data_IF_211795192447
#
_entry.id   IF_211795192447
#
_cell.length_a   1.000
_cell.length_b   1.000
_cell.length_c   1.000
_cell.angle_alpha   90.00
_cell.angle_beta   90.00
_cell.angle_gamma   90.00
#
_symmetry.space_group_name_H-M   'P 1'
#
loop_
_entity.id
_entity.type
_entity.pdbx_description
1 polymer ?
#
# COMPACT_ATOMS: atom_id res chain seq x y z
N UNK A 1 -9.36 2.31 9.28
CA UNK A 1 -9.41 1.16 8.08
C UNK A 1 -9.26 -0.60 8.71
N UNK A 2 -8.05 -0.52 9.81
CA UNK A 2 -7.53 -1.85 11.03
C UNK A 2 -9.15 -2.31 11.18
N UNK A 3 -9.13 -0.95 12.13
CA UNK A 3 -10.44 -1.94 13.14
C UNK A 3 -11.76 -2.45 12.68
N UNK A 4 -11.87 -1.33 10.79
CA UNK A 4 -12.82 -1.67 10.25
C UNK A 4 -12.87 -3.42 10.02
N UNK A 5 -11.73 -3.78 9.09
CA UNK A 5 -11.44 -5.26 8.78
C UNK A 5 -11.24 -6.14 9.35
N UNK A 6 -11.08 -5.49 10.75
CA UNK A 6 -10.87 -6.56 12.17
C UNK A 6 -12.44 -7.06 12.23
N UNK A 7 -13.30 -5.97 12.22
CA UNK A 7 -15.18 -5.98 13.15
C UNK A 7 -15.56 -6.94 11.45
N UNK A 8 -14.83 -6.90 10.61
CA UNK A 8 -15.87 -8.31 9.92
C UNK A 8 -15.59 -9.90 10.22
N UNK A 9 -14.86 -10.02 10.99
CA UNK A 9 -14.77 -11.45 11.81
C UNK A 9 -14.19 -11.88 9.98
N UNK A 10 -13.33 -12.15 9.62
CA UNK A 10 -12.20 -12.53 8.35
C UNK A 10 -11.64 -13.85 8.68
N UNK A 11 -11.92 -14.66 8.27
CA UNK A 11 -11.31 -15.97 8.97
C UNK A 11 -9.63 -15.54 8.39
N UNK A 12 -9.09 -16.61 10.17
CA UNK A 12 -7.37 -16.01 9.77
C UNK A 12 -6.94 -14.61 9.93
N UNK A 13 -7.60 -13.52 10.01
CA UNK A 13 -7.42 -12.67 10.28
C UNK A 13 -7.96 -11.90 11.69
N UNK A 14 -6.63 -12.09 11.84
CA UNK A 14 -6.28 -11.17 13.43
C UNK A 14 -6.67 -9.59 13.18
N UNK A 15 -5.76 -9.04 14.65
CA UNK A 15 -5.98 -8.04 14.56
C UNK A 15 -4.51 -7.05 13.45
N UNK A 16 -3.32 -7.79 14.10
CA UNK A 16 -2.17 -7.33 13.51
C UNK A 16 -2.61 -7.67 11.89
N UNK A 17 -3.03 -8.65 11.33
CA UNK A 17 -3.14 -9.09 9.78
C UNK A 17 -4.46 -7.72 9.28
N UNK A 18 -5.23 -7.40 10.40
CA UNK A 18 -5.62 -6.27 10.04
C UNK A 18 -4.92 -4.75 9.83
N UNK A 19 -4.33 -4.56 10.56
CA UNK A 19 -3.28 -3.13 10.48
C UNK A 19 -2.44 -3.72 9.19
N UNK A 20 -1.80 -4.61 9.20
CA UNK A 20 -0.91 -4.61 7.81
C UNK A 20 -1.75 -4.54 6.50
N UNK A 21 -3.02 -5.16 6.37
CA UNK A 21 -4.00 -5.30 5.51
C UNK A 21 -4.70 -3.83 5.03
N UNK A 22 -4.68 -2.95 6.03
CA UNK A 22 -5.00 -1.72 6.32
C UNK A 22 -4.10 -0.35 6.04
N UNK A 23 -2.80 -0.63 6.56
CA UNK A 23 -1.23 -0.13 6.02
C UNK A 23 -1.28 -0.28 4.39
N UNK A 24 -0.99 -1.67 4.03
CA UNK A 24 -1.25 -1.66 2.45
C UNK A 24 -1.89 -1.11 1.63
N UNK A 25 -3.15 -1.66 1.61
CA UNK A 25 -4.13 -1.24 0.36
C UNK A 25 -4.53 0.14 0.92
N UNK A 26 -4.56 0.79 2.04
CA UNK A 26 -5.18 1.88 2.43
C UNK A 26 -6.59 2.53 2.32
N UNK A 27 -7.27 1.47 1.52
CA UNK A 27 -8.88 1.30 1.74
C UNK A 27 -9.41 0.02 1.34
N UNK A 28 -10.71 0.34 1.76
CA UNK A 28 -11.98 -0.96 1.88
C UNK A 28 -11.77 -1.60 0.10
N UNK A 29 -11.63 -0.45 -0.32
CA UNK A 29 -12.34 -0.49 -2.01
C UNK A 29 -10.83 -1.00 -2.74
N UNK A 30 -9.62 -0.78 -2.47
CA UNK A 30 -9.02 -1.55 -2.70
C UNK A 30 -8.76 -2.82 -2.74
N UNK A 31 -9.03 -2.98 -1.31
CA UNK A 31 -8.78 -4.70 -0.54
C UNK A 31 -9.65 -5.28 -1.19
N UNK A 32 -11.10 -4.85 -1.07
CA UNK A 32 -11.70 -5.79 -1.97
C UNK A 32 -11.75 -6.58 -3.57
N UNK A 33 -10.81 -5.46 -4.09
CA UNK A 33 -10.48 -6.05 -5.07
C UNK A 33 -9.29 -6.58 -5.94
N UNK A 34 -8.41 -6.71 -4.54
CA UNK A 34 -7.17 -7.26 -4.39
C UNK A 34 -7.28 -9.07 -4.58
N UNK A 35 -5.80 -9.57 -5.58
CA UNK A 35 -5.76 -10.73 -5.68
C UNK A 35 -5.37 -11.76 -4.82
N UNK A 36 -5.15 -12.67 -4.94
CA UNK A 36 -4.59 -14.08 -4.28
C UNK A 36 -2.85 -13.57 -3.80
N UNK A 37 -2.50 -13.38 -5.23
CA UNK A 37 -1.32 -12.75 -5.51
C UNK A 37 -1.03 -11.56 -4.80
N UNK A 38 -1.53 -10.42 -5.02
CA UNK A 38 -1.62 -9.04 -4.50
C UNK A 38 -1.88 -9.01 -3.22
N UNK A 39 -2.51 -10.20 -2.19
CA UNK A 39 -2.48 -10.24 -1.17
C UNK A 39 -1.11 -11.33 -0.04
N UNK A 40 -0.32 -11.63 -0.73
CA UNK A 40 0.82 -12.76 -0.67
C UNK A 40 1.87 -12.00 -0.29
N UNK A 41 1.59 -10.83 -0.78
CA UNK A 41 2.95 -9.76 -0.96
C UNK A 41 2.90 -9.23 0.35
N UNK A 42 1.86 -9.14 1.21
CA UNK A 42 1.62 -8.54 2.52
C UNK A 42 2.12 -9.47 3.21
N UNK A 43 3.37 -9.31 4.40
CA UNK A 43 4.44 -9.49 5.25
C UNK A 43 3.26 -10.52 6.33
N UNK A 44 3.25 -11.71 6.85
CA UNK A 44 2.63 -12.53 7.33
C UNK A 44 1.46 -13.05 6.94
N UNK A 45 1.09 -12.42 5.30
CA UNK A 45 -0.25 -13.18 4.81
C UNK A 45 0.42 -14.39 3.83
N UNK A 46 0.31 -15.11 4.44
CA UNK A 46 0.10 -17.03 3.10
C UNK A 46 -1.08 -17.23 2.66
N UNK A 47 -0.74 -18.05 2.26
CA UNK A 47 -1.98 -18.27 0.59
C UNK A 47 -3.72 -18.97 1.70
N UNK A 48 -3.40 -19.66 3.20
CA UNK A 48 -4.64 -19.40 3.46
C UNK A 48 -5.52 -18.41 4.07
N UNK A 49 -4.45 -17.77 4.61
CA UNK A 49 -5.12 -16.35 5.04
C UNK A 49 -5.59 -15.13 3.51
N UNK A 50 -5.01 -15.18 2.35
CA UNK A 50 -5.16 -14.71 1.13
C UNK A 50 -6.59 -15.29 0.66
N UNK A 51 -6.44 -16.64 0.44
CA UNK A 51 -7.47 -17.32 0.14
C UNK A 51 -8.74 -16.93 0.75
N UNK A 52 -8.54 -16.92 1.98
CA UNK A 52 -9.81 -16.62 3.53
C UNK A 52 -10.35 -15.29 2.93
N UNK A 53 -9.47 -13.88 2.72
CA UNK A 53 -9.97 -12.48 2.58
C UNK A 53 -10.71 -12.75 0.78
N UNK A 54 -10.34 -13.28 0.16
CA UNK A 54 -10.45 -13.69 -1.40
C UNK A 54 -12.40 -13.95 -1.31
N UNK A 55 -12.19 -15.09 -0.74
CA UNK A 55 -13.24 -15.97 -0.80
C UNK A 55 -14.36 -14.89 -0.05
N UNK A 56 -13.97 -14.35 0.87
CA UNK A 56 -15.32 -13.16 2.31
C UNK A 56 -15.90 -12.39 1.37
N UNK A 57 -14.58 -11.63 0.58
CA UNK A 57 -15.73 -10.60 -0.45
C UNK A 57 -15.67 -10.61 -1.85
N UNK A 58 -15.43 -11.91 -2.10
CA UNK A 58 -16.81 -13.00 -3.15
C UNK A 58 -17.84 -13.13 -3.19
N UNK A 59 -18.21 -12.98 -1.44
CA UNK A 59 -19.52 -13.68 -1.12
C UNK A 59 -20.49 -12.01 -0.97
N UNK A 60 -21.70 -12.79 -1.96
CA UNK A 60 -22.33 -11.20 -2.23
C UNK A 60 -23.37 -10.92 -0.42
N UNK A 61 -23.12 -11.81 -0.11
CA UNK A 61 -23.73 -10.95 1.76
C UNK A 61 -23.00 -10.31 2.08
N UNK A 62 -21.66 -10.31 1.90
CA UNK A 62 -20.71 -9.90 2.32
C UNK A 62 -20.09 -8.48 2.06
N UNK A 63 -20.35 -8.43 0.51
CA UNK A 63 -20.60 -6.89 -0.02
C UNK A 63 -21.57 -6.30 0.69
N UNK A 64 -22.72 -6.63 0.45
CA UNK A 64 -24.28 -6.50 0.64
C UNK A 64 -23.77 -5.55 2.19
N UNK A 65 -23.26 -6.41 3.22
CA UNK A 65 -22.90 -6.05 4.35
C UNK A 65 -22.34 -4.89 4.85
N UNK A 66 -21.12 -4.45 3.52
CA UNK A 66 -20.70 -3.58 3.69
C UNK A 66 -20.71 -2.43 3.22
N UNK A 67 -21.87 -2.33 2.32
CA UNK A 67 -22.72 -1.19 1.75
C UNK A 67 -23.49 -0.49 2.21
N UNK A 68 -24.05 -2.01 3.05
CA UNK A 68 -25.39 -1.47 4.39
C UNK A 68 -24.76 -0.61 5.36
N UNK A 69 -23.68 -1.23 5.87
CA UNK A 69 -23.11 -0.09 6.94
C UNK A 69 -22.43 0.78 6.43
N UNK A 70 -22.27 1.13 4.76
CA UNK A 70 -22.01 2.27 4.98
C UNK A 70 -23.02 3.42 4.60
N UNK A 71 -24.71 3.09 4.16
CA UNK A 71 -25.74 3.36 3.85
C UNK A 71 -26.39 3.84 5.07
N UNK A 72 -25.68 3.40 6.39
CA UNK A 72 -26.63 3.84 8.12
C UNK A 72 -25.30 4.49 8.39
N UNK A 73 -23.83 4.93 7.55
CA UNK A 73 -23.35 6.62 7.82
C UNK A 73 -21.85 5.80 8.68
N UNK A 74 -21.96 4.56 8.76
CA UNK A 74 -20.47 3.96 9.18
C UNK A 74 -19.18 4.42 8.09
N UNK A 75 -18.33 5.25 8.90
CA UNK A 75 -17.59 6.26 8.08
C UNK A 75 -16.09 4.89 8.30
N UNK A 76 -15.50 4.60 6.80
CA UNK A 76 -14.05 4.15 6.99
C UNK A 76 -13.40 4.70 6.65
N UNK A 77 -12.17 5.32 7.82
CA UNK A 77 -11.14 6.02 7.52
C UNK A 77 -10.10 5.44 7.19
N UNK A 78 -9.05 5.96 6.48
CA UNK A 78 -7.84 5.34 6.04
C UNK A 78 -6.43 5.26 7.39
N UNK A 79 -5.71 4.38 7.04
CA UNK A 79 -4.96 3.78 8.05
C UNK A 79 -4.37 4.58 8.65
N UNK A 80 -3.94 5.16 10.00
CA UNK A 80 -3.26 6.14 10.53
C UNK A 80 -1.54 6.21 9.91
N UNK A 81 -1.47 7.56 9.76
CA UNK A 81 -0.07 7.84 9.02
C UNK A 81 1.00 7.67 10.62
N UNK A 82 1.99 6.61 10.27
CA UNK A 82 2.43 6.70 11.48
C UNK A 82 3.53 8.25 11.65
N UNK A 83 3.94 8.94 10.35
CA UNK A 83 5.21 9.99 10.81
C UNK A 83 4.47 11.09 9.36
N UNK A 84 4.63 12.44 9.44
CA UNK A 84 4.12 12.58 8.88
C UNK A 84 5.83 13.57 7.76
N UNK A 85 6.88 12.88 8.01
CA UNK A 85 8.36 12.47 6.95
C UNK A 85 8.28 13.22 5.75
N UNK A 86 7.14 12.40 5.06
CA UNK A 86 6.92 12.73 3.39
C UNK A 86 5.84 12.82 3.12
N UNK A 87 4.72 14.05 3.88
CA UNK A 87 3.86 14.30 3.95
C UNK A 87 3.53 15.25 2.50
N UNK A 88 2.63 14.78 1.79
CA UNK A 88 2.58 15.70 0.34
C UNK A 88 3.31 15.42 -0.84
N UNK A 89 4.46 15.05 -0.26
CA UNK A 89 5.54 14.08 -1.39
C UNK A 89 4.99 12.86 -2.18
N UNK A 90 5.49 12.84 -3.57
CA UNK A 90 5.24 12.16 -4.47
C UNK A 90 6.34 11.32 -5.25
N UNK A 91 6.23 10.01 -4.66
CA UNK A 91 7.21 9.24 -4.96
C UNK A 91 7.22 8.22 -5.98
N UNK A 92 8.13 7.78 -6.84
CA UNK A 92 8.07 6.69 -7.69
C UNK A 92 9.18 5.27 -7.55
N UNK A 93 9.03 4.39 -7.06
CA UNK A 93 10.06 2.95 -7.43
C UNK A 93 10.04 2.78 -8.75
N UNK A 94 11.87 2.90 -9.27
CA UNK A 94 12.01 2.01 -10.28
C UNK A 94 13.38 0.99 -9.72
N UNK A 95 13.24 -0.34 -10.69
CA UNK A 95 14.80 -0.82 -10.16
C UNK A 95 14.20 -1.94 -8.75
N UNK A 96 14.80 -2.70 -8.59
CA UNK A 96 15.09 -3.93 -7.32
C UNK A 96 15.58 -3.60 -6.13
N UNK A 97 15.32 -3.33 -4.79
CA UNK A 97 16.11 -2.57 -3.54
C UNK A 97 16.67 -4.16 -2.88
N UNK A 98 17.11 -4.35 -1.96
CA UNK A 98 18.19 -5.04 -1.37
C UNK A 98 17.69 -5.65 -0.23
N UNK A 99 17.14 -4.10 0.77
CA UNK A 99 17.20 -4.67 2.15
C UNK A 99 15.16 -5.01 2.09
N UNK A 100 14.60 -5.12 1.01
CA UNK A 100 13.41 -4.70 1.27
C UNK A 100 12.71 -5.17 -0.26
N UNK A 101 11.41 -5.20 -0.34
CA UNK A 101 10.39 -5.48 -1.82
C UNK A 101 9.73 -3.96 -2.17
N UNK A 102 9.38 -3.70 -3.41
CA UNK A 102 9.08 -2.86 -3.49
C UNK A 102 7.51 -2.12 -3.23
N UNK A 103 6.99 -3.61 -2.84
CA UNK A 103 5.79 -2.94 -2.03
C UNK A 103 5.81 -3.07 -0.45
N UNK A 104 6.63 -2.90 0.08
CA UNK A 104 6.92 -2.60 1.69
C UNK A 104 7.73 -0.94 1.44
N UNK A 105 8.23 -0.52 -0.01
CA UNK A 105 8.81 0.68 -0.26
C UNK A 105 7.29 1.58 -0.31
N UNK A 106 6.28 1.19 -1.12
CA UNK A 106 5.47 2.25 -1.13
C UNK A 106 4.68 2.14 0.09
N UNK A 107 4.63 1.63 0.78
CA UNK A 107 4.04 0.92 1.97
C UNK A 107 4.41 2.25 3.48
N UNK A 108 5.90 1.94 3.45
CA UNK A 108 6.60 3.00 3.98
C UNK A 108 6.32 4.27 3.59
N UNK A 109 6.32 4.83 2.36
CA UNK A 109 5.62 5.99 2.19
C UNK A 109 4.57 6.51 2.36
N UNK A 110 3.94 5.95 2.18
CA UNK A 110 2.24 6.04 2.48
C UNK A 110 2.16 6.32 3.67
N UNK A 111 3.15 5.39 4.90
CA UNK A 111 2.73 5.41 6.50
C UNK A 111 3.68 6.86 6.76
N UNK A 112 4.61 7.06 6.12
CA UNK A 112 4.70 8.87 6.57
C UNK A 112 4.56 10.25 5.35
N UNK A 113 3.10 9.36 5.36
CA UNK A 113 2.01 10.19 4.05
C UNK A 113 2.56 10.94 3.10
N UNK A 114 2.96 9.78 2.42
CA UNK A 114 3.92 10.48 1.26
C UNK A 114 2.39 9.50 0.15
N UNK A 115 2.90 10.00 -1.21
CA UNK A 115 1.77 9.29 -2.43
C UNK A 115 3.02 8.30 -3.04
N UNK A 116 2.69 7.15 -2.92
CA UNK A 116 3.64 6.52 -4.50
C UNK A 116 2.60 6.29 -5.34
N UNK A 117 3.15 6.58 -6.75
CA UNK A 117 2.92 6.45 -8.30
C UNK A 117 3.63 5.35 -9.35
N UNK A 118 3.02 4.69 -10.03
CA UNK A 118 3.35 4.41 -11.18
C UNK A 118 4.09 4.35 -12.19
N UNK A 119 3.50 5.81 -12.14
CA UNK A 119 3.78 6.24 -13.51
C UNK A 119 4.90 8.08 -13.08
N UNK A 120 5.92 8.53 -13.94
CA UNK A 120 6.67 9.29 -13.80
C UNK A 120 6.03 10.64 -14.42
N UNK A 121 5.74 11.68 -13.87
CA UNK A 121 5.12 13.00 -14.28
C UNK A 121 6.18 14.55 -13.64
N UNK A 122 6.10 15.46 -14.15
CA UNK A 122 6.45 16.46 -13.61
C UNK A 122 5.85 16.66 -12.27
N UNK A 123 4.45 15.82 -11.39
CA UNK A 123 4.26 16.59 -10.33
C UNK A 123 5.25 15.36 -9.39
N UNK A 124 6.02 14.46 -10.19
CA UNK A 124 6.68 13.69 -8.88
C UNK A 124 8.16 14.21 -8.66
N UNK A 125 8.23 14.31 -7.00
CA UNK A 125 9.12 15.06 -6.13
C UNK A 125 10.45 14.18 -5.96
N UNK A 126 10.15 12.45 -6.48
CA UNK A 126 11.22 11.95 -5.96
C UNK A 126 10.77 10.40 -6.81
N UNK A 127 12.27 9.94 -7.61
CA UNK A 127 12.37 8.43 -8.31
C UNK A 127 13.28 8.13 -7.01
N UNK A 128 12.78 6.88 -6.53
CA UNK A 128 13.77 5.74 -5.87
C UNK A 128 14.19 5.00 -6.97
N UNK A 129 16.04 4.86 -6.58
CA UNK A 129 16.56 4.11 -8.02
C UNK A 129 17.07 2.92 -7.09
N UNK A 130 16.51 1.61 -7.14
CA UNK A 130 17.40 0.90 -7.01
C UNK A 130 18.23 -0.18 -7.87
N UNK A 131 18.62 -1.49 -8.00
CA UNK A 131 19.37 -1.97 -9.33
C UNK A 131 18.53 -1.90 -10.10
N UNK A 132 19.11 -2.02 -11.10
CA UNK A 132 18.56 -2.38 -12.58
C UNK A 132 17.59 -1.07 -13.06
N UNK A 133 17.53 0.43 -12.77
CA UNK A 133 16.56 1.13 -12.90
C UNK A 133 15.70 1.47 -14.31
N UNK A 134 16.25 0.94 -15.34
CA UNK A 134 15.35 0.71 -16.72
C UNK A 134 14.99 1.83 -16.93
N UNK A 135 13.99 1.99 -17.78
CA UNK A 135 14.04 3.38 -18.82
C UNK A 135 13.16 4.79 -17.93
N UNK A 136 12.85 4.46 -17.04
CA UNK A 136 12.51 5.67 -15.97
C UNK A 136 13.25 6.35 -15.18
N UNK A 137 14.53 6.03 -15.33
CA UNK A 137 16.09 6.69 -14.93
C UNK A 137 15.91 7.63 -15.76
N UNK A 138 15.92 7.82 -17.08
CA UNK A 138 15.95 8.37 -18.11
C UNK A 138 15.39 9.46 -18.43
N UNK A 139 13.69 9.01 -18.15
CA UNK A 139 12.33 9.67 -18.51
C UNK A 139 12.38 10.78 -16.99
N UNK A 140 12.80 10.20 -16.07
CA UNK A 140 13.02 10.79 -14.58
C UNK A 140 14.17 12.06 -15.09
N UNK A 141 15.33 12.28 -15.50
CA UNK A 141 16.26 13.13 -15.95
C UNK A 141 15.63 13.74 -17.22
N UNK A 142 15.22 13.31 -17.97
CA UNK A 142 14.54 14.15 -19.06
C UNK A 142 13.02 15.61 -18.25
N UNK A 143 12.46 14.97 -16.87
CA UNK A 143 11.96 15.86 -16.66
C UNK A 143 12.14 16.66 -15.43
N UNK A 144 13.17 16.23 -14.83
CA UNK A 144 14.11 16.89 -13.48
C UNK A 144 13.55 16.56 -12.52
N UNK A 145 13.18 15.33 -12.41
CA UNK A 145 12.80 14.56 -11.27
C UNK A 145 14.09 14.34 -10.44
N UNK A 146 13.97 14.41 -8.89
CA UNK A 146 15.09 14.72 -8.19
C UNK A 146 15.32 12.62 -8.24
N UNK A 147 16.50 12.05 -8.01
CA UNK A 147 16.45 10.52 -8.18
C UNK A 147 17.39 10.31 -6.88
N UNK A 148 16.77 9.32 -6.06
CA UNK A 148 17.51 8.94 -4.74
C UNK A 148 17.61 7.24 -4.59
N UNK A 149 19.14 7.38 -4.22
CA UNK A 149 19.34 5.59 -3.31
C UNK A 149 18.13 5.17 -2.57
N UNK A 150 18.26 3.95 -2.91
CA UNK A 150 17.74 2.87 -1.30
C UNK A 150 18.12 3.20 -0.17
N UNK A 151 19.43 3.77 0.45
CA UNK A 151 19.91 4.40 1.45
C UNK A 151 19.27 5.46 2.15
N UNK A 152 19.35 6.76 0.72
CA UNK A 152 19.19 7.91 1.25
C UNK A 152 17.57 7.97 1.53
N UNK A 153 16.74 7.02 0.52
CA UNK A 153 14.90 6.83 0.88
C UNK A 153 14.38 6.15 2.15
N UNK A 154 15.69 5.31 2.76
CA UNK A 154 15.52 4.83 4.10
C UNK A 154 16.09 6.24 5.25
N UNK A 155 17.05 6.71 5.34
CA UNK A 155 17.25 7.66 5.85
C UNK A 155 16.59 8.80 5.79
N UNK A 156 15.42 9.41 4.72
CA UNK A 156 14.18 10.24 4.94
C UNK A 156 12.94 10.04 5.42
N UNK A 157 12.89 8.54 5.92
CA UNK A 157 11.75 8.09 7.00
C UNK A 157 12.17 7.31 8.50
N UNK A 158 13.77 7.50 8.56
CA UNK A 158 14.10 7.42 10.14
C UNK A 158 14.11 8.58 10.90
#
# INVERSE_FOLDING_TARGET
LSRFIYSLGIRHVGEETAIDLARHFGSIDKLKKASREELAIVPDIGGKVSESICNWFQQKRNQKLIDDLIKVGVKILPPEIVGKKLQGLTFIITGTFESMSRTEAENKIRLQGGHSLSSLSKQTDYLVVGKEPGSKLEKAKELGVKTIGEREFLEMIK
#
